data_IF_745038064287
#
_entry.id   IF_745038064287
#
_cell.length_a   1.000
_cell.length_b   1.000
_cell.length_c   1.000
_cell.angle_alpha   90.00
_cell.angle_beta   90.00
_cell.angle_gamma   90.00
#
_symmetry.space_group_name_H-M   'P 1'
#
loop_
_entity.id
_entity.type
_entity.pdbx_description
1 polymer ?
#
# COMPACT_ATOMS: atom_id res chain seq x y z
N UNK A 1 -8.28 8.24 9.16
CA UNK A 1 -8.66 9.63 9.81
C UNK A 1 -9.73 9.37 10.77
N UNK A 2 -9.72 10.06 11.74
CA UNK A 2 -11.41 10.51 12.69
C UNK A 2 -11.30 11.51 12.32
N UNK A 3 -12.98 11.97 11.83
CA UNK A 3 -13.46 12.60 11.69
C UNK A 3 -14.61 13.29 12.63
N UNK A 4 -14.30 14.34 13.27
CA UNK A 4 -14.98 15.16 14.63
C UNK A 4 -16.03 16.37 14.20
N UNK A 5 -17.55 15.99 14.43
CA UNK A 5 -18.22 17.58 14.45
C UNK A 5 -18.08 18.06 15.79
N UNK A 6 -17.72 19.14 15.73
CA UNK A 6 -17.62 19.69 17.09
C UNK A 6 -18.87 21.23 17.00
N UNK A 7 -19.51 20.63 18.13
CA UNK A 7 -21.04 21.45 19.12
C UNK A 7 -20.93 21.78 19.97
N UNK A 8 -20.85 23.06 20.10
CA UNK A 8 -20.57 23.79 21.70
C UNK A 8 -19.69 23.56 22.25
N UNK A 9 -18.76 22.84 21.39
CA UNK A 9 -17.70 22.32 22.77
C UNK A 9 -17.40 21.05 23.37
N UNK A 10 -18.70 19.93 22.63
CA UNK A 10 -18.35 18.62 22.22
C UNK A 10 -17.91 18.39 20.89
N UNK A 11 -17.04 17.51 20.95
CA UNK A 11 -16.86 16.49 19.69
C UNK A 11 -17.39 15.19 19.85
N UNK A 12 -18.11 14.85 18.89
CA UNK A 12 -18.64 13.86 18.36
C UNK A 12 -18.12 12.99 17.05
N UNK A 13 -17.63 11.79 17.16
CA UNK A 13 -16.98 11.46 15.97
C UNK A 13 -18.03 10.96 14.90
N UNK A 14 -17.70 11.24 13.90
CA UNK A 14 -18.70 11.22 12.61
C UNK A 14 -17.77 9.73 11.91
N UNK A 15 -18.52 8.69 11.99
CA UNK A 15 -18.40 7.78 10.91
C UNK A 15 -18.96 7.91 9.88
N UNK A 16 -18.19 8.06 8.81
CA UNK A 16 -18.36 7.79 7.48
C UNK A 16 -19.27 6.51 7.11
N UNK A 17 -20.25 6.92 6.14
CA UNK A 17 -21.61 6.12 5.80
C UNK A 17 -20.69 5.39 4.73
N UNK A 18 -21.24 3.80 3.94
CA UNK A 18 -21.14 3.54 3.09
C UNK A 18 -21.93 4.09 1.62
N UNK A 19 -21.27 4.54 0.50
CA UNK A 19 -21.88 5.15 0.05
C UNK A 19 -23.21 4.44 -1.27
N UNK A 20 -23.74 4.80 -1.76
CA UNK A 20 -25.34 4.19 -2.37
C UNK A 20 -24.62 3.45 -3.68
N UNK A 21 -25.49 2.21 -3.73
CA UNK A 21 -24.94 1.54 -5.24
C UNK A 21 -25.28 2.10 -6.41
N UNK A 22 -26.62 3.28 -6.25
CA UNK A 22 -26.68 3.66 -7.77
C UNK A 22 -25.98 4.76 -7.78
N UNK A 23 -25.42 5.42 -6.65
CA UNK A 23 -24.28 6.52 -7.40
C UNK A 23 -23.13 6.49 -7.46
N UNK A 24 -22.74 4.73 -6.60
CA UNK A 24 -21.03 4.59 -6.38
C UNK A 24 -20.77 4.91 -7.81
N UNK A 25 -20.79 3.93 -8.76
CA UNK A 25 -19.95 4.16 -9.75
C UNK A 25 -20.19 5.54 -10.94
N UNK A 26 -20.31 6.12 -10.86
CA UNK A 26 -20.72 7.63 -11.31
C UNK A 26 -19.77 8.55 -10.51
N UNK A 27 -20.33 8.42 -9.02
CA UNK A 27 -19.46 8.99 -7.92
C UNK A 27 -18.05 9.08 -8.11
N UNK A 28 -17.44 7.19 -8.06
CA UNK A 28 -16.14 7.40 -8.28
C UNK A 28 -15.38 7.35 -9.20
N UNK A 29 -16.20 7.41 -10.70
CA UNK A 29 -15.55 7.87 -11.63
C UNK A 29 -15.45 9.20 -11.57
N UNK A 30 -16.43 10.42 -11.62
CA UNK A 30 -15.78 11.83 -11.53
C UNK A 30 -14.52 11.88 -10.21
N UNK A 31 -14.74 11.02 -9.08
CA UNK A 31 -13.05 11.20 -8.61
C UNK A 31 -12.47 10.79 -8.74
N UNK A 32 -11.95 9.72 -9.43
CA UNK A 32 -10.24 9.06 -9.97
C UNK A 32 -10.63 9.82 -11.49
N UNK A 33 -11.68 10.57 -12.51
CA UNK A 33 -11.19 11.53 -13.46
C UNK A 33 -10.42 12.67 -13.03
N UNK A 34 -11.02 13.74 -12.00
CA UNK A 34 -10.84 14.83 -11.48
C UNK A 34 -9.47 14.74 -10.53
N UNK A 35 -9.55 14.21 -9.62
CA UNK A 35 -8.80 13.76 -8.26
C UNK A 35 -7.79 12.48 -8.11
N UNK A 36 -7.06 12.10 -9.11
CA UNK A 36 -6.75 10.79 -8.78
C UNK A 36 -5.37 10.99 -8.22
N UNK A 37 -4.69 12.24 -8.55
CA UNK A 37 -3.36 12.39 -7.85
C UNK A 37 -3.56 12.83 -6.08
N UNK A 38 -4.36 13.72 -5.99
CA UNK A 38 -4.66 13.63 -4.50
C UNK A 38 -5.61 12.66 -4.50
N UNK A 39 -6.33 11.42 -4.61
CA UNK A 39 -6.49 10.28 -4.15
C UNK A 39 -5.43 9.40 -3.88
N UNK A 40 -4.69 9.20 -5.18
CA UNK A 40 -3.35 8.30 -4.48
C UNK A 40 -2.14 9.17 -3.78
N UNK A 41 -2.18 10.32 -3.26
CA UNK A 41 -1.47 11.01 -2.50
C UNK A 41 0.08 10.93 -3.50
N UNK A 42 -0.37 11.12 -4.87
CA UNK A 42 1.14 11.02 -5.58
C UNK A 42 0.69 11.22 -6.95
N UNK A 43 1.79 12.40 -7.80
CA UNK A 43 1.17 12.97 -8.92
C UNK A 43 1.43 11.35 -10.03
N UNK A 44 0.30 11.21 -10.83
CA UNK A 44 -0.08 10.28 -12.06
C UNK A 44 -0.27 11.10 -13.62
N UNK A 45 0.03 9.91 -14.47
CA UNK A 45 0.04 10.30 -15.53
C UNK A 45 -1.52 9.46 -16.41
N UNK A 46 -2.53 9.94 -16.21
CA UNK A 46 -3.47 9.09 -17.23
C UNK A 46 -3.44 8.79 -18.84
N UNK A 47 -2.97 7.57 -18.59
CA UNK A 47 -2.70 6.75 -19.80
C UNK A 47 -3.92 6.59 -20.55
N UNK A 48 -5.12 5.72 -19.57
CA UNK A 48 -6.43 5.32 -20.59
C UNK A 48 -7.28 5.26 -19.45
N UNK A 49 -8.56 5.69 -19.63
CA UNK A 49 -10.08 5.34 -18.54
C UNK A 49 -10.97 4.52 -18.88
N UNK A 50 -11.57 4.08 -18.35
CA UNK A 50 -12.54 3.08 -18.58
C UNK A 50 -12.82 2.37 -19.57
N UNK A 51 -11.34 1.65 -19.69
CA UNK A 51 -11.90 0.48 -21.30
C UNK A 51 -12.76 -0.30 -21.32
N UNK A 52 -13.22 -0.98 -22.08
CA UNK A 52 -14.37 -2.18 -21.81
C UNK A 52 -13.30 -3.80 -21.24
N UNK A 53 -13.72 -4.60 -20.56
CA UNK A 53 -13.09 -5.53 -19.70
C UNK A 53 -11.46 -4.92 -19.26
N UNK A 54 -11.35 -3.45 -19.23
CA UNK A 54 -9.76 -3.06 -18.53
C UNK A 54 -9.96 -2.96 -17.38
N UNK A 55 -8.95 -2.00 -16.61
CA UNK A 55 -9.21 -0.95 -15.70
C UNK A 55 -9.82 0.19 -15.74
N UNK A 56 -10.62 0.49 -14.59
CA UNK A 56 -10.83 1.78 -14.59
C UNK A 56 -10.07 3.05 -14.56
N UNK A 57 -8.80 2.89 -14.26
CA UNK A 57 -7.91 3.77 -14.72
C UNK A 57 -6.59 2.87 -14.89
N UNK A 58 -5.62 3.13 -15.86
CA UNK A 58 -4.21 2.72 -16.07
C UNK A 58 -3.32 4.11 -16.53
N UNK A 59 -2.53 4.28 -15.15
CA UNK A 59 -1.80 5.89 -15.06
C UNK A 59 -0.51 5.14 -15.68
N UNK A 60 0.42 6.28 -15.52
CA UNK A 60 2.03 6.11 -15.05
C UNK A 60 2.04 6.88 -13.76
N UNK A 61 3.52 6.99 -12.72
CA UNK A 61 3.86 6.89 -11.70
C UNK A 61 5.14 8.22 -12.73
N UNK A 62 5.83 8.80 -11.61
CA UNK A 62 7.30 9.89 -11.58
C UNK A 62 8.10 8.87 -12.20
N UNK A 63 8.07 7.77 -12.16
CA UNK A 63 9.37 6.37 -12.42
C UNK A 63 8.90 5.80 -13.86
N UNK A 64 8.03 6.20 -14.37
CA UNK A 64 7.30 5.66 -15.49
C UNK A 64 6.78 4.70 -15.27
N UNK A 65 6.02 3.73 -13.65
CA UNK A 65 5.63 2.84 -13.43
C UNK A 65 4.20 2.61 -13.68
N UNK A 66 3.58 1.47 -14.16
CA UNK A 66 2.30 1.65 -14.54
C UNK A 66 1.32 1.04 -12.77
N UNK A 67 0.84 2.21 -12.58
CA UNK A 67 -0.74 2.74 -11.72
C UNK A 67 -1.77 2.15 -12.47
N UNK A 68 -2.52 0.99 -11.54
CA UNK A 68 -3.69 0.25 -12.14
C UNK A 68 -4.50 0.56 -10.99
N UNK A 69 -5.82 1.28 -11.05
CA UNK A 69 -7.22 1.94 -10.56
C UNK A 69 -7.93 0.97 -10.77
N UNK A 70 -8.77 0.65 -10.03
CA UNK A 70 -9.73 -0.51 -9.94
C UNK A 70 -11.02 0.30 -9.15
N UNK A 71 -12.36 -0.06 -9.34
CA UNK A 71 -13.21 0.78 -8.90
C UNK A 71 -14.48 -0.26 -8.87
N UNK A 72 -14.76 -0.52 -7.49
CA UNK A 72 -16.16 -2.03 -7.16
C UNK A 72 -16.69 -1.06 -6.16
N UNK A 73 -17.90 -1.25 -5.92
CA UNK A 73 -19.00 -0.87 -5.16
C UNK A 73 -18.35 -1.87 -3.93
N UNK A 74 -18.53 -3.74 -3.96
CA UNK A 74 -17.94 -4.50 -2.86
C UNK A 74 -17.13 -5.09 -3.18
N UNK A 75 -15.60 -5.37 -2.65
CA UNK A 75 -14.47 -5.80 -3.23
C UNK A 75 -14.56 -7.48 -2.71
N UNK A 76 -15.02 -8.34 -3.74
CA UNK A 76 -15.09 -9.83 -3.59
C UNK A 76 -14.10 -10.51 -3.96
N UNK A 77 -14.09 -11.70 -3.81
CA UNK A 77 -12.75 -12.51 -4.74
C UNK A 77 -12.58 -12.59 -5.90
N UNK A 78 -13.80 -12.37 -6.36
CA UNK A 78 -13.61 -12.66 -8.40
C UNK A 78 -13.22 -10.80 -8.52
N UNK A 79 -13.86 -9.72 -7.60
CA UNK A 79 -12.91 -8.60 -7.84
C UNK A 79 -11.62 -8.23 -7.96
N UNK A 80 -11.13 -8.93 -6.32
CA UNK A 80 -9.85 -9.36 -6.51
C UNK A 80 -8.87 -9.72 -7.46
N UNK A 81 -9.22 -10.68 -7.75
CA UNK A 81 -8.74 -11.74 -8.71
C UNK A 81 -8.32 -11.04 -10.19
N UNK A 82 -9.61 -10.49 -10.19
CA UNK A 82 -9.59 -9.56 -11.82
C UNK A 82 -8.76 -8.15 -11.32
N UNK A 83 -8.67 -7.67 -10.39
CA UNK A 83 -8.02 -6.46 -10.36
C UNK A 83 -6.55 -6.86 -10.62
N UNK A 84 -6.02 -8.29 -9.97
CA UNK A 84 -4.66 -8.60 -10.23
C UNK A 84 -4.39 -8.91 -11.29
N UNK A 85 -5.48 -9.49 -11.82
CA UNK A 85 -5.04 -9.58 -13.44
C UNK A 85 -4.84 -8.29 -14.25
N UNK A 86 -5.76 -7.43 -14.15
CA UNK A 86 -5.10 -6.20 -14.61
C UNK A 86 -4.06 -5.60 -14.25
N UNK A 87 -3.67 -5.04 -13.01
CA UNK A 87 -2.71 -5.12 -12.93
C UNK A 87 -0.85 -5.67 -12.86
N UNK A 88 -0.97 -7.34 -13.12
CA UNK A 88 -0.18 -8.31 -14.02
C UNK A 88 0.02 -7.83 -15.41
N UNK A 89 -1.63 -7.58 -16.04
CA UNK A 89 -1.24 -7.45 -17.61
C UNK A 89 -0.50 -5.90 -18.02
N UNK A 90 -1.22 -4.97 -16.94
CA UNK A 90 -0.40 -3.19 -16.57
C UNK A 90 0.86 -3.81 -16.91
N UNK A 91 1.91 -4.64 -15.41
CA UNK A 91 3.23 -4.80 -16.03
C UNK A 91 4.17 -5.16 -16.72
N UNK A 92 3.17 -5.74 -17.98
CA UNK A 92 4.00 -6.62 -19.06
C UNK A 92 3.55 -5.49 -19.99
N UNK A 93 3.03 -4.01 -20.25
CA UNK A 93 2.99 -3.33 -20.99
C UNK A 93 4.26 -2.71 -21.73
N UNK A 94 5.08 -3.07 -22.85
CA UNK A 94 6.05 -2.34 -23.49
C UNK A 94 5.75 -0.62 -23.20
N UNK A 95 6.47 0.11 -23.32
CA UNK A 95 6.64 2.18 -23.76
C UNK A 95 5.39 1.99 -25.08
N UNK A 96 5.99 1.45 -25.63
CA UNK A 96 5.13 1.59 -27.52
C UNK A 96 3.75 1.02 -27.34
N UNK A 97 3.59 0.15 -26.18
CA UNK A 97 1.76 0.11 -26.32
C UNK A 97 0.91 0.95 -25.26
N UNK A 98 1.73 1.46 -24.44
CA UNK A 98 1.34 2.85 -23.15
C UNK A 98 1.07 3.82 -24.29
N UNK A 99 1.99 4.27 -25.12
CA UNK A 99 1.90 5.21 -26.14
C UNK A 99 0.96 4.90 -26.91
N UNK A 100 0.70 3.88 -27.76
CA UNK A 100 -0.84 3.20 -28.41
C UNK A 100 -2.22 3.35 -27.40
N UNK A 101 -2.10 3.03 -25.97
CA UNK A 101 -2.91 3.19 -25.29
C UNK A 101 -3.57 4.40 -24.77
N UNK A 102 -2.44 5.67 -25.35
CA UNK A 102 -2.66 6.72 -24.56
C UNK A 102 -3.65 7.73 -25.30
N UNK A 103 -4.59 8.28 -24.38
CA UNK A 103 -5.55 8.71 -25.10
C UNK A 103 -5.79 10.24 -25.75
N UNK A 104 -3.86 10.94 -25.81
CA UNK A 104 -3.71 11.65 -26.71
C UNK A 104 -2.81 11.20 -27.75
N UNK A 105 -2.85 10.08 -27.75
CA UNK A 105 -2.02 9.16 -29.36
C UNK A 105 -0.57 9.05 -28.76
N UNK A 106 -0.02 8.49 -29.57
CA UNK A 106 1.63 7.85 -29.26
C UNK A 106 2.28 9.31 -29.73
N UNK A 107 2.36 10.29 -30.18
CA UNK A 107 3.05 11.06 -30.59
C UNK A 107 2.89 11.90 -29.35
N UNK A 108 2.21 12.24 -28.86
CA UNK A 108 1.63 13.37 -27.99
C UNK A 108 2.13 12.46 -26.18
N UNK A 109 2.58 11.06 -26.29
CA UNK A 109 2.57 10.23 -24.78
C UNK A 109 4.20 10.78 -24.50
N UNK A 110 5.20 10.96 -25.71
CA UNK A 110 6.45 10.82 -25.09
C UNK A 110 6.57 12.09 -24.44
N UNK A 111 6.09 13.05 -24.88
CA UNK A 111 6.47 14.72 -24.76
C UNK A 111 5.19 14.99 -24.21
N UNK A 112 4.43 14.28 -23.45
CA UNK A 112 3.72 14.54 -22.03
C UNK A 112 4.23 13.85 -20.82
N UNK A 113 4.71 12.75 -20.86
CA UNK A 113 6.01 11.67 -20.21
C UNK A 113 6.87 12.95 -19.57
N UNK A 114 7.41 13.55 -20.66
CA UNK A 114 8.77 14.07 -20.55
C UNK A 114 8.14 15.26 -19.35
N UNK A 115 7.04 16.17 -19.49
CA UNK A 115 7.01 17.24 -18.81
C UNK A 115 6.61 16.79 -17.98
N UNK A 116 5.55 16.11 -17.70
CA UNK A 116 5.13 15.24 -16.23
C UNK A 116 6.65 14.60 -15.30
N UNK A 117 7.15 13.97 -16.17
CA UNK A 117 8.52 13.86 -15.00
C UNK A 117 9.10 15.34 -14.44
N UNK A 118 9.33 16.15 -15.13
CA UNK A 118 9.98 17.30 -15.01
C UNK A 118 9.23 18.04 -14.29
N UNK A 119 7.58 17.72 -14.00
CA UNK A 119 6.84 18.36 -13.15
C UNK A 119 6.69 17.76 -11.63
N UNK A 120 7.33 16.65 -11.89
CA UNK A 120 7.43 15.75 -10.61
C UNK A 120 8.36 16.08 -9.39
N UNK A 121 7.64 16.20 -7.98
CA UNK A 121 9.14 16.55 -6.89
C UNK A 121 9.99 15.43 -7.21
N UNK A 122 11.56 16.18 -7.72
CA UNK A 122 12.79 15.42 -7.72
C UNK A 122 12.79 14.19 -6.55
N UNK A 123 12.37 13.54 -5.74
CA UNK A 123 12.70 12.70 -4.86
C UNK A 123 11.82 11.86 -5.57
N UNK A 124 10.50 11.81 -5.91
CA UNK A 124 10.00 11.12 -6.40
C UNK A 124 9.99 10.15 -8.08
N UNK A 125 10.76 11.28 -8.95
CA UNK A 125 11.48 11.27 -10.26
C UNK A 125 12.58 10.59 -10.22
N UNK A 126 13.47 10.69 -9.15
CA UNK A 126 14.46 9.49 -8.90
C UNK A 126 14.70 8.39 -7.82
N UNK A 127 13.64 7.79 -7.13
CA UNK A 127 13.23 7.09 -6.61
C UNK A 127 13.96 5.55 -7.41
N UNK A 128 14.47 4.24 -7.12
CA UNK A 128 14.63 3.34 -7.71
C UNK A 128 13.26 2.72 -8.10
N UNK A 129 13.23 3.00 -9.73
CA UNK A 129 11.79 1.79 -10.21
C UNK A 129 11.57 0.95 -9.32
N UNK A 130 10.92 0.57 -9.05
CA UNK A 130 9.93 -0.54 -8.92
C UNK A 130 9.50 -1.37 -9.83
N UNK A 131 9.60 -2.89 -9.83
CA UNK A 131 9.44 -3.64 -10.76
C UNK A 131 8.11 -3.92 -10.53
N UNK A 132 7.02 -4.26 -12.00
CA UNK A 132 5.83 -4.49 -11.96
C UNK A 132 5.34 -3.35 -11.86
N UNK A 133 3.34 -3.62 -11.46
CA UNK A 133 2.62 -2.17 -11.12
C UNK A 133 1.95 -2.18 -10.34
N UNK A 134 1.54 -0.66 -9.67
CA UNK A 134 0.91 -0.74 -8.96
C UNK A 134 -0.56 -0.98 -9.01
N UNK A 135 -1.24 -1.63 -8.00
CA UNK A 135 -2.32 -1.76 -7.81
C UNK A 135 -3.01 -1.10 -6.64
N UNK A 136 -4.20 -0.33 -7.05
CA UNK A 136 -5.18 0.77 -6.35
C UNK A 136 -6.50 0.30 -6.71
N UNK A 137 -7.22 -0.25 -5.41
CA UNK A 137 -8.77 -0.90 -4.98
C UNK A 137 -9.48 0.45 -4.78
N UNK A 138 -10.13 1.07 -5.38
CA UNK A 138 -11.21 2.11 -4.31
C UNK A 138 -12.35 1.29 -4.52
N UNK A 139 -13.24 0.98 -3.56
CA UNK A 139 -14.34 0.54 -2.80
C UNK A 139 -15.20 1.22 -2.13
N UNK A 140 -16.80 1.03 -1.86
CA UNK A 140 -17.88 1.31 -0.60
C UNK A 140 -17.35 0.46 0.21
N UNK A 141 -17.03 -0.89 0.28
CA UNK A 141 -16.73 -1.80 1.24
C UNK A 141 -16.22 -3.22 0.40
N UNK A 142 -15.72 -3.92 1.62
CA UNK A 142 -14.75 -5.48 1.46
C UNK A 142 -16.01 -6.46 2.04
N UNK A 143 -15.98 -7.62 1.09
CA UNK A 143 -16.99 -8.88 1.46
C UNK A 143 -16.04 -9.79 2.67
N UNK A 144 -16.76 -9.90 3.87
CA UNK A 144 -16.21 -10.78 4.95
C UNK A 144 -15.27 -11.90 4.40
N UNK A 145 -15.60 -12.71 3.78
CA UNK A 145 -14.61 -13.75 2.57
C UNK A 145 -13.16 -13.89 2.49
N UNK A 146 -12.83 -12.51 2.29
CA UNK A 146 -12.06 -11.79 1.48
C UNK A 146 -10.74 -10.89 2.03
N UNK A 147 -11.76 -10.64 3.49
CA UNK A 147 -11.08 -9.74 4.46
C UNK A 147 -9.64 -10.46 4.54
N UNK A 148 -9.11 -11.55 4.69
CA UNK A 148 -7.63 -12.22 5.23
C UNK A 148 -6.92 -12.18 3.49
N UNK A 149 -7.16 -12.00 2.55
CA UNK A 149 -6.69 -12.40 1.43
C UNK A 149 -6.13 -10.57 1.22
N UNK A 150 -7.06 -9.61 1.19
CA UNK A 150 -7.09 -8.77 0.90
C UNK A 150 -5.95 -8.00 1.78
N UNK A 151 -5.87 -7.85 3.23
CA UNK A 151 -4.68 -8.23 4.31
C UNK A 151 -3.25 -8.86 4.05
N UNK A 152 -3.32 -9.64 3.84
CA UNK A 152 -2.08 -10.73 2.94
C UNK A 152 -1.30 -9.97 1.50
N UNK A 153 -2.30 -9.22 0.50
CA UNK A 153 -1.70 -8.95 -0.63
C UNK A 153 -1.52 -7.71 -0.67
N UNK A 154 -2.17 -6.85 0.15
CA UNK A 154 -2.02 -5.35 0.94
C UNK A 154 -0.23 -5.21 2.11
N UNK A 155 -0.04 -6.20 2.59
CA UNK A 155 1.32 -6.23 2.99
C UNK A 155 2.19 -6.17 2.39
N UNK A 156 2.47 -6.52 1.13
CA UNK A 156 3.54 -6.88 -0.12
C UNK A 156 3.99 -5.30 -0.73
N UNK A 157 3.03 -4.17 -0.27
CA UNK A 157 3.55 -3.13 -1.00
C UNK A 157 2.91 -2.44 -2.03
N UNK A 158 2.73 -3.43 -3.18
CA UNK A 158 2.42 -3.53 -4.54
C UNK A 158 0.77 -3.10 -4.71
N UNK A 159 -0.10 -3.79 -3.43
CA UNK A 159 -1.59 -3.42 -3.23
C UNK A 159 -1.62 -2.47 -2.69
N UNK A 160 -2.84 -1.69 -2.93
CA UNK A 160 -3.32 -1.41 -1.58
C UNK A 160 -5.01 -0.28 -1.93
N UNK A 161 -5.84 -0.55 -1.00
CA UNK A 161 -7.03 -0.87 -1.08
C UNK A 161 -7.65 0.40 -0.62
N UNK A 162 -8.48 1.31 -1.33
CA UNK A 162 -8.96 2.61 -0.49
C UNK A 162 -10.38 2.43 -0.52
N UNK A 163 -10.96 3.14 0.91
CA UNK A 163 -12.19 2.76 0.96
C UNK A 163 -13.13 4.07 1.17
N UNK A 164 -14.04 4.24 0.06
CA UNK A 164 -14.72 5.39 0.39
C UNK A 164 -16.13 5.71 1.24
N UNK A 165 -15.82 6.63 2.05
CA UNK A 165 -16.68 6.77 2.89
C UNK A 165 -18.38 8.10 2.28
N UNK A 166 -19.07 8.10 3.14
CA UNK A 166 -19.58 9.35 3.06
C UNK A 166 -20.21 10.37 3.59
N UNK A 167 -19.91 11.27 4.38
CA UNK A 167 -20.32 12.49 5.50
C UNK A 167 -21.57 13.17 4.89
N UNK A 168 -22.74 13.67 5.42
CA UNK A 168 -23.15 15.06 5.18
C UNK A 168 -22.90 16.35 5.89
N UNK A 169 -22.77 17.03 5.33
CA UNK A 169 -22.37 18.23 5.62
C UNK A 169 -23.73 19.38 6.05
N UNK A 170 -23.29 20.85 6.59
CA UNK A 170 -24.41 21.57 6.42
C UNK A 170 -24.76 21.89 5.26
N UNK A 171 -26.25 22.17 5.69
CA UNK A 171 -26.77 22.50 3.98
C UNK A 171 -26.97 21.77 3.06
N UNK A 172 -26.72 20.29 3.03
CA UNK A 172 -27.10 18.71 2.47
C UNK A 172 -26.23 18.80 1.37
N UNK A 173 -24.78 19.08 2.04
CA UNK A 173 -23.72 19.02 1.02
C UNK A 173 -23.35 17.13 1.50
N UNK A 174 -22.64 16.49 0.46
CA UNK A 174 -22.48 15.48 0.53
C UNK A 174 -20.80 15.52 0.77
N UNK A 175 -19.90 15.08 1.47
CA UNK A 175 -18.44 14.93 1.17
C UNK A 175 -18.23 13.41 1.06
N UNK A 176 -17.21 12.91 0.33
CA UNK A 176 -16.67 11.66 0.22
C UNK A 176 -15.29 11.76 1.18
N UNK A 177 -15.38 10.57 1.82
CA UNK A 177 -13.98 10.07 2.84
C UNK A 177 -13.15 8.80 1.99
N UNK A 178 -12.05 9.15 2.04
CA UNK A 178 -11.16 8.13 0.95
C UNK A 178 -9.99 8.10 2.34
N UNK A 179 -9.94 6.75 2.50
CA UNK A 179 -9.26 6.30 3.75
C UNK A 179 -8.76 4.98 3.07
N UNK A 180 -7.32 4.71 3.27
CA UNK A 180 -7.05 3.01 3.09
C UNK A 180 -7.75 2.03 4.09
N UNK A 181 -7.78 1.04 3.33
CA UNK A 181 -7.93 -0.18 4.33
C UNK A 181 -7.06 -0.69 5.27
N UNK A 182 -7.69 -0.11 6.68
CA UNK A 182 -6.73 -0.93 8.21
C UNK A 182 -8.03 -2.15 7.94
N UNK A 183 -6.55 -3.29 8.28
CA UNK A 183 -7.09 -4.54 8.57
C UNK A 183 -7.99 -4.88 9.94
N UNK A 184 -8.75 -3.65 10.61
CA UNK A 184 -9.34 -3.90 11.84
C UNK A 184 -10.67 -4.28 11.69
N UNK A 185 -11.09 -5.29 12.30
CA UNK A 185 -12.58 -5.34 12.74
C UNK A 185 -13.74 -4.55 12.73
N UNK A 186 -14.18 -3.29 12.15
CA UNK A 186 -14.97 -2.60 13.05
C UNK A 186 -16.38 -2.72 12.66
N UNK A 187 -17.68 -2.25 13.48
CA UNK A 187 -18.54 -2.46 13.23
C UNK A 187 -19.23 -2.05 11.69
N UNK A 188 -19.89 -2.93 11.52
CA UNK A 188 -20.71 -2.91 9.67
C UNK A 188 -21.39 -0.84 10.28
N UNK A 189 -20.80 -0.11 8.68
CA UNK A 189 -21.28 0.69 8.30
C UNK A 189 -22.59 1.11 7.98
N UNK A 190 -23.35 1.93 7.99
CA UNK A 190 -24.42 2.05 7.82
C UNK A 190 -24.33 2.33 6.42
N UNK A 191 -25.67 2.33 5.49
CA UNK A 191 -25.98 2.97 4.04
C UNK A 191 -25.92 4.10 3.98
N UNK A 192 -25.88 5.04 3.09
CA UNK A 192 -26.28 6.57 3.22
C UNK A 192 -27.85 6.55 2.55
N UNK A 193 -28.71 7.71 3.39
CA UNK A 193 -29.68 7.33 3.14
C UNK A 193 -30.26 8.15 1.50
N UNK A 194 -31.16 7.48 0.95
CA UNK A 194 -31.38 7.98 -0.55
C UNK A 194 -32.27 9.10 -0.13
N UNK A 195 -32.07 10.32 -1.81
CA UNK A 195 -32.59 11.41 -1.88
C UNK A 195 -34.21 11.54 -1.23
N UNK A 196 -34.17 12.31 -0.11
CA UNK A 196 -35.60 12.58 0.25
C UNK A 196 -36.70 12.87 -1.13
N UNK A 197 -36.90 12.24 -2.03
CA UNK A 197 -37.80 12.42 -2.76
C UNK A 197 -39.35 12.37 -1.41
N UNK A 198 -39.91 13.95 -1.65
CA UNK A 198 -40.84 13.83 -0.88
C UNK A 198 -42.02 12.64 -0.43
N UNK A 199 -41.84 11.84 0.66
CA UNK A 199 -42.25 10.79 1.31
C UNK A 199 -43.48 11.86 2.23
N UNK A 200 -44.78 11.96 2.24
CA UNK A 200 -45.78 12.54 3.31
C UNK A 200 -45.21 11.28 4.53
N UNK A 201 -45.18 11.86 5.91
CA UNK A 201 -45.11 11.31 6.95
C UNK A 201 -46.28 10.62 7.21
N UNK A 202 -46.28 9.06 6.91
CA UNK A 202 -47.29 8.26 7.83
C UNK A 202 -47.04 8.63 9.41
N UNK A 203 -47.70 9.39 9.69
CA UNK A 203 -48.09 8.91 11.38
C UNK A 203 -48.37 7.76 12.12
N UNK A 204 -47.44 7.18 12.18
CA UNK A 204 -48.21 6.24 12.71
C UNK A 204 -48.31 6.17 14.14
N UNK A 205 -49.36 6.84 14.60
CA UNK A 205 -49.57 6.78 16.21
C UNK A 205 -49.61 5.52 17.22
N UNK A 206 -48.96 5.81 18.24
CA UNK A 206 -48.83 5.06 19.13
C UNK A 206 -50.40 4.10 19.80
N UNK A 207 -50.06 3.21 20.45
CA UNK A 207 -50.66 2.36 20.96
C UNK A 207 -51.87 1.39 21.16
N UNK A 208 -51.39 0.51 21.13
CA UNK A 208 -53.06 -0.81 21.57
C UNK A 208 -52.09 -2.29 21.78
N UNK A 209 -52.40 -2.31 23.17
CA UNK A 209 -52.15 -3.36 24.15
C UNK A 209 -52.78 -4.32 23.34
N UNK A 210 -52.11 -5.43 23.16
CA UNK A 210 -52.77 -7.06 23.56
C UNK A 210 -52.11 -8.33 23.96
N UNK A 211 -52.76 -8.70 25.12
CA UNK A 211 -52.14 -10.28 26.51
C UNK A 211 -52.14 -10.92 25.26
N UNK A 212 -51.68 -12.33 25.48
CA UNK A 212 -51.31 -13.28 24.39
C UNK A 212 -52.22 -14.26 24.67
N UNK A 213 -52.62 -14.71 23.60
CA UNK A 213 -53.81 -16.25 23.16
C UNK A 213 -52.66 -17.27 22.82
N UNK A 214 -52.97 -18.54 23.72
CA UNK A 214 -52.11 -19.64 23.32
C UNK A 214 -53.15 -20.88 22.73
N UNK A 215 -52.42 -21.65 22.20
CA UNK A 215 -52.28 -22.41 21.32
C UNK A 215 -53.11 -22.60 19.87
N UNK A 216 -52.20 -23.18 18.84
CA UNK A 216 -52.36 -25.06 18.88
C UNK A 216 -51.23 -25.40 17.89
N UNK A 217 -50.45 -26.30 17.86
CA UNK A 217 -50.05 -27.34 16.88
C UNK A 217 -51.50 -27.88 16.55
N UNK A 218 -51.36 -29.09 14.92
CA UNK A 218 -50.50 -29.64 14.39
C UNK A 218 -50.50 -29.34 13.18
N UNK A 219 -48.91 -29.94 12.03
CA UNK A 219 -48.49 -31.06 11.89
C UNK A 219 -47.70 -30.88 10.80
N UNK A 220 -46.58 -31.67 10.70
CA UNK A 220 -45.53 -32.28 9.78
C UNK A 220 -46.04 -32.95 8.86
N UNK A 221 -45.44 -32.46 7.41
CA UNK A 221 -44.29 -33.34 7.26
C UNK A 221 -43.17 -33.60 6.50
N UNK A 222 -42.40 -34.48 6.93
CA UNK A 222 -41.15 -34.55 6.41
C UNK A 222 -40.97 -35.25 4.88
N UNK A 223 -39.62 -34.99 4.21
CA UNK A 223 -39.21 -34.91 3.27
C UNK A 223 -39.14 -35.76 2.10
N UNK A 224 -39.29 -35.40 1.02
CA UNK A 224 -39.03 -36.24 -0.28
C UNK A 224 -37.70 -35.98 -0.77
N UNK A 225 -36.59 -36.99 -0.95
CA UNK A 225 -35.55 -36.91 -1.44
C UNK A 225 -35.41 -38.37 -2.42
N UNK A 226 -35.33 -37.50 -3.78
CA UNK A 226 -34.52 -39.01 -4.45
C UNK A 226 -32.50 -38.97 -4.57
N UNK A 227 -32.07 -40.03 -4.16
CA UNK A 227 -30.63 -40.29 -3.81
C UNK A 227 -30.66 -41.31 -5.36
N UNK A 228 -29.50 -40.21 -6.09
CA UNK A 228 -28.24 -41.47 -6.21
C UNK A 228 -28.67 -42.22 -7.94
N UNK A 229 -28.13 -42.23 -9.11
CA UNK A 229 -27.22 -42.62 -9.16
C UNK A 229 -26.18 -41.69 -10.24
N UNK A 230 -25.06 -42.60 -9.56
CA UNK A 230 -23.65 -42.06 -10.45
C UNK A 230 -23.33 -43.13 -11.15
N UNK A 231 -22.23 -43.04 -12.27
CA UNK A 231 -21.58 -43.78 -12.94
C UNK A 231 -19.90 -43.30 -12.69
N UNK A 232 -19.20 -44.49 -12.51
CA UNK A 232 -17.41 -43.95 -12.18
C UNK A 232 -16.76 -43.61 -13.40
N UNK A 233 -15.63 -42.92 -12.87
CA UNK A 233 -14.48 -43.01 -13.24
C UNK A 233 -14.27 -43.21 -14.88
N UNK A 234 -13.72 -41.69 -15.45
CA UNK A 234 -13.00 -42.01 -16.86
C UNK A 234 -12.34 -40.74 -16.96
N UNK A 235 -11.03 -40.62 -16.70
CA UNK A 235 -9.97 -39.70 -17.41
C UNK A 235 -8.60 -40.45 -16.32
N UNK A 236 -7.71 -40.12 -16.92
CA UNK A 236 -7.27 -39.13 -18.09
C UNK A 236 -6.50 -39.56 -19.48
N UNK A 237 -6.92 -38.99 -20.61
CA UNK A 237 -5.83 -39.32 -21.80
C UNK A 237 -5.02 -38.22 -21.68
N UNK A 238 -3.30 -38.22 -21.21
CA UNK A 238 -2.12 -38.06 -20.99
C UNK A 238 -1.70 -37.89 -22.55
N UNK A 239 -1.70 -36.78 -23.34
CA UNK A 239 -1.10 -36.70 -24.51
C UNK A 239 0.30 -37.08 -24.50
N UNK A 240 0.69 -38.33 -25.40
CA UNK A 240 2.16 -38.84 -25.10
C UNK A 240 3.24 -37.77 -26.00
N UNK A 241 4.54 -37.64 -24.73
CA UNK A 241 5.35 -36.72 -25.62
C UNK A 241 6.57 -37.89 -25.04
N UNK A 242 6.99 -38.21 -26.15
CA UNK A 242 8.10 -39.55 -25.94
C UNK A 242 9.19 -38.91 -25.02
N UNK A 243 9.69 -39.57 -24.23
CA UNK A 243 11.22 -39.65 -23.34
C UNK A 243 12.14 -40.00 -24.03
N UNK A 244 13.32 -39.09 -24.25
CA UNK A 244 14.53 -39.74 -24.53
C UNK A 244 15.17 -40.38 -23.17
N UNK A 245 16.04 -41.69 -23.94
CA UNK A 245 16.73 -42.68 -23.16
C UNK A 245 18.14 -41.97 -22.73
N UNK A 246 18.17 -42.50 -21.39
CA UNK A 246 19.22 -42.29 -20.15
C UNK A 246 21.20 -42.34 -20.63
N UNK A 247 21.58 -41.34 -20.61
CA UNK A 247 23.05 -41.41 -20.52
C UNK A 247 23.32 -41.48 -18.73
N UNK A 248 24.74 -41.90 -18.64
CA UNK A 248 25.22 -42.52 -18.41
C UNK A 248 25.95 -41.38 -16.91
N UNK A 249 25.99 -41.98 -15.31
CA UNK A 249 26.43 -41.33 -14.58
C UNK A 249 28.20 -42.09 -14.15
N UNK A 250 29.17 -41.44 -14.15
CA UNK A 250 30.56 -42.25 -13.72
C UNK A 250 30.65 -42.14 -12.16
N UNK A 251 31.06 -43.07 -11.49
CA UNK A 251 30.64 -43.05 -9.80
C UNK A 251 31.89 -42.41 -9.67
N UNK A 252 32.74 -41.99 -8.37
CA UNK A 252 33.77 -41.14 -8.13
C UNK A 252 35.30 -42.16 -7.82
N UNK A 253 35.79 -41.12 -7.88
CA UNK A 253 37.38 -41.06 -7.34
C UNK A 253 38.36 -40.47 -6.22
N UNK A 254 38.06 -41.03 -5.54
CA UNK A 254 38.75 -40.90 -3.88
C UNK A 254 40.32 -40.82 -4.68
N UNK A 255 41.66 -40.10 -3.72
CA UNK A 255 41.59 -39.65 -3.18
C UNK A 255 43.10 -38.58 -3.37
N UNK A 256 43.35 -37.39 -2.62
CA UNK A 256 44.22 -36.77 -2.38
C UNK A 256 44.78 -35.82 -1.39
N UNK A 257 44.79 -36.33 0.06
CA UNK A 257 44.75 -35.80 1.08
C UNK A 257 46.30 -34.22 0.89
N UNK A 258 45.78 -33.02 0.92
CA UNK A 258 46.54 -32.31 1.74
C UNK A 258 46.25 -31.38 2.82
N UNK A 259 46.85 -31.48 4.11
CA UNK A 259 46.68 -30.71 4.77
C UNK A 259 46.69 -29.83 5.10
N UNK A 260 45.42 -29.04 5.15
CA UNK A 260 45.18 -27.54 5.60
C UNK A 260 45.81 -27.64 6.94
N UNK A 261 46.60 -26.93 7.54
CA UNK A 261 47.15 -25.81 8.98
C UNK A 261 45.54 -25.28 9.41
N UNK A 262 45.71 -24.80 10.97
CA UNK A 262 44.34 -23.99 11.15
C UNK A 262 45.00 -22.80 10.72
N UNK A 263 44.23 -21.72 10.24
CA UNK A 263 44.01 -20.48 9.73
C UNK A 263 43.62 -19.63 10.95
N UNK A 264 44.46 -19.14 12.07
CA UNK A 264 44.26 -18.56 13.41
C UNK A 264 43.56 -17.33 12.64
N UNK A 265 42.34 -16.91 13.56
CA UNK A 265 41.84 -15.87 13.67
C UNK A 265 42.43 -14.84 13.72
N UNK A 266 43.00 -14.29 12.52
CA UNK A 266 43.99 -12.67 12.81
C UNK A 266 42.75 -11.67 12.75
N UNK A 267 42.12 -11.48 13.52
CA UNK A 267 41.45 -10.36 13.92
C UNK A 267 42.13 -8.67 13.70
N UNK A 268 42.53 -8.06 12.52
CA UNK A 268 43.01 -7.11 12.02
C UNK A 268 42.69 -6.17 13.22
N UNK A 269 43.82 -5.25 13.66
CA UNK A 269 43.70 -4.23 14.40
C UNK A 269 43.61 -3.39 13.56
N UNK A 270 42.82 -2.05 14.00
CA UNK A 270 41.97 -0.96 12.97
C UNK A 270 43.26 -0.33 12.04
N UNK A 271 42.64 -0.29 10.83
CA UNK A 271 43.81 0.39 9.77
C UNK A 271 42.74 1.92 9.60
N UNK A 272 43.78 2.49 10.12
CA UNK A 272 43.56 4.47 10.03
C UNK A 272 43.28 4.49 8.07
N UNK A 273 42.09 4.60 7.78
CA UNK A 273 42.02 4.70 6.48
C UNK A 273 41.27 4.26 5.44
N UNK A 274 40.31 3.32 5.96
CA UNK A 274 39.14 2.50 5.06
C UNK A 274 38.22 3.57 5.02
N UNK A 275 38.31 4.62 3.72
CA UNK A 275 37.04 5.58 3.40
C UNK A 275 35.59 4.46 3.51
N UNK A 276 35.18 5.09 4.63
CA UNK A 276 33.66 4.33 4.89
C UNK A 276 32.78 5.08 4.17
N UNK A 277 32.42 4.28 2.74
CA UNK A 277 31.39 4.62 1.96
C UNK A 277 30.22 4.89 2.84
N UNK A 278 29.57 6.64 2.40
CA UNK A 278 28.56 7.09 3.55
C UNK A 278 27.39 6.07 2.51
N UNK A 279 26.14 6.00 3.23
CA UNK A 279 24.79 5.73 2.64
C UNK A 279 24.24 6.53 1.66
N UNK A 280 24.23 6.10 0.58
CA UNK A 280 23.58 7.15 -0.66
C UNK A 280 22.62 8.46 -0.32
N UNK A 281 21.63 7.87 0.90
CA UNK A 281 20.45 8.63 1.54
C UNK A 281 20.92 9.61 1.77
N UNK A 282 22.18 9.32 3.00
CA UNK A 282 22.77 10.10 3.61
C UNK A 282 23.42 11.45 3.15
N UNK A 283 24.41 10.93 1.55
CA UNK A 283 25.15 11.67 0.92
C UNK A 283 24.07 12.60 0.06
N UNK A 284 22.64 12.05 -0.08
CA UNK A 284 21.97 12.82 -1.05
C UNK A 284 21.35 13.63 0.18
N UNK A 285 21.25 13.57 1.34
CA UNK A 285 20.75 14.57 1.89
C UNK A 285 21.29 15.45 2.30
N UNK A 286 22.75 15.22 2.28
CA UNK A 286 23.79 16.13 2.75
C UNK A 286 23.67 17.39 1.65
N UNK A 287 23.77 16.78 0.81
CA UNK A 287 24.05 17.43 -0.75
C UNK A 287 23.29 18.20 -1.55
N UNK A 288 21.38 17.99 -0.92
CA UNK A 288 20.20 18.53 -1.00
C UNK A 288 20.25 19.87 -0.05
N UNK A 289 21.12 20.07 1.18
CA UNK A 289 21.12 21.41 1.64
C UNK A 289 22.18 22.03 1.75
N UNK A 290 22.87 21.84 0.64
CA UNK A 290 24.46 22.45 0.79
C UNK A 290 25.15 22.74 2.06
N UNK A 291 25.08 21.89 2.95
CA UNK A 291 25.86 22.36 4.27
C UNK A 291 25.66 21.33 5.23
N UNK A 292 26.73 21.25 6.35
CA UNK A 292 26.63 20.45 7.43
C UNK A 292 25.39 20.87 8.54
N UNK A 293 24.82 19.89 8.29
CA UNK A 293 23.10 19.39 9.18
C UNK A 293 23.63 19.43 10.43
N UNK A 294 22.87 19.82 11.54
CA UNK A 294 22.49 19.48 13.14
C UNK A 294 21.25 18.29 13.15
N UNK A 295 22.24 17.03 13.73
CA UNK A 295 21.01 16.09 14.04
C UNK A 295 21.01 16.09 15.49
N UNK A 296 19.96 15.82 15.96
CA UNK A 296 19.88 16.10 17.37
C UNK A 296 18.41 14.91 17.75
N UNK A 297 19.14 13.83 18.70
CA UNK A 297 18.28 13.06 19.26
C UNK A 297 17.80 13.05 21.00
N UNK A 298 16.86 13.26 21.42
CA UNK A 298 16.14 13.97 22.41
C UNK A 298 15.82 12.74 23.02
N UNK A 299 16.59 11.80 24.33
CA UNK A 299 16.05 10.88 25.34
C UNK A 299 15.27 11.20 26.54
N UNK A 300 13.94 11.18 26.16
CA UNK A 300 13.34 12.07 27.54
C UNK A 300 13.29 11.26 28.63
N UNK A 301 13.57 9.83 28.97
CA UNK A 301 13.61 9.12 29.74
C UNK A 301 14.79 9.00 30.82
N UNK A 302 16.18 10.01 29.95
CA UNK A 302 17.27 10.10 30.78
C UNK A 302 17.45 11.71 30.62
N UNK A 303 16.88 12.72 30.34
CA UNK A 303 16.76 13.88 29.73
C UNK A 303 18.10 14.46 28.96
N UNK A 304 18.07 13.55 28.03
CA UNK A 304 20.03 13.28 27.68
C UNK A 304 19.13 14.29 26.28
N UNK A 305 20.25 15.25 25.69
CA UNK A 305 20.44 15.31 24.39
C UNK A 305 21.56 15.22 23.97
N UNK A 306 21.49 14.36 22.73
CA UNK A 306 22.89 13.93 21.93
C UNK A 306 22.58 14.70 20.78
N UNK A 307 23.99 15.14 20.46
CA UNK A 307 23.98 16.24 19.07
C UNK A 307 24.97 15.45 17.99
N UNK A 308 24.65 15.41 16.62
CA UNK A 308 25.57 14.98 15.84
C UNK A 308 25.66 15.82 14.17
N UNK A 309 26.86 15.85 13.85
CA UNK A 309 26.80 16.91 12.54
C UNK A 309 26.86 15.54 10.62
N UNK A 310 25.84 15.51 10.41
CA UNK A 310 25.78 15.49 9.34
C UNK A 310 26.17 15.42 7.80
N UNK A 311 27.63 15.65 7.44
CA UNK A 311 28.58 16.92 6.68
C UNK A 311 27.81 16.67 5.28
N UNK A 312 28.61 17.45 4.49
CA UNK A 312 28.49 17.42 3.38
C UNK A 312 28.77 15.76 2.30
N UNK A 313 29.91 15.06 2.86
CA UNK A 313 29.85 13.94 2.62
C UNK A 313 28.94 13.13 2.82
N UNK A 314 28.16 12.66 3.44
CA UNK A 314 26.88 12.00 4.07
C UNK A 314 27.79 11.16 5.16
N UNK A 315 28.81 11.61 5.97
CA UNK A 315 29.11 11.14 7.19
C UNK A 315 28.49 11.66 8.23
N UNK A 316 28.21 10.92 8.92
CA UNK A 316 27.65 11.01 10.46
C UNK A 316 28.58 11.60 11.54
N UNK A 317 29.14 12.98 11.90
CA UNK A 317 30.11 13.17 12.94
C UNK A 317 29.36 13.44 14.29
N UNK A 318 30.11 12.94 15.15
CA UNK A 318 29.50 12.87 16.62
C UNK A 318 30.34 14.10 17.71
N UNK A 319 29.85 14.35 18.72
CA UNK A 319 30.25 15.65 19.60
C UNK A 319 31.69 14.93 19.86
N UNK A 320 32.10 13.86 20.01
CA UNK A 320 33.04 13.32 20.61
C UNK A 320 34.38 13.26 19.76
N UNK A 321 33.82 13.48 17.80
CA UNK A 321 34.57 13.69 17.00
C UNK A 321 34.81 12.14 16.01
N UNK A 322 33.88 11.06 16.85
CA UNK A 322 33.97 9.89 15.73
C UNK A 322 32.86 9.97 14.53
N UNK A 323 33.44 9.43 13.68
CA UNK A 323 32.28 9.52 12.10
C UNK A 323 32.22 8.47 11.72
N UNK A 324 30.33 7.82 11.72
CA UNK A 324 29.93 6.89 10.89
C UNK A 324 29.34 6.97 9.83
N UNK A 325 29.40 5.90 8.86
CA UNK A 325 28.87 5.95 7.52
C UNK A 325 26.91 5.53 8.32
N UNK A 326 26.91 4.23 9.00
CA UNK A 326 25.50 4.04 9.21
C UNK A 326 24.51 5.09 10.60
N UNK A 327 23.64 5.52 10.55
CA UNK A 327 22.62 6.49 11.06
C UNK A 327 22.76 5.54 12.43
N UNK A 328 22.45 4.23 12.60
CA UNK A 328 22.26 3.65 13.79
C UNK A 328 23.34 3.02 14.64
N UNK A 329 24.67 2.87 13.74
CA UNK A 329 25.91 2.67 14.17
C UNK A 329 26.51 4.26 15.12
N UNK A 330 25.93 5.58 14.61
CA UNK A 330 26.23 6.50 14.97
C UNK A 330 25.38 6.90 16.29
N UNK A 331 23.81 6.21 16.05
CA UNK A 331 23.41 6.39 17.72
C UNK A 331 23.46 5.86 18.59
N UNK A 332 23.72 4.41 17.88
CA UNK A 332 24.27 2.81 19.29
C UNK A 332 25.38 4.10 19.82
N UNK A 333 26.54 4.35 19.34
CA UNK A 333 27.82 5.34 19.57
C UNK A 333 27.24 6.04 20.72
N UNK A 334 26.67 7.44 20.17
CA UNK A 334 26.11 8.76 20.83
C UNK A 334 25.36 8.32 22.56
N UNK A 335 24.87 7.06 22.35
CA UNK A 335 24.13 6.73 23.38
C UNK A 335 24.95 5.95 24.01
N UNK A 336 25.80 5.38 23.71
CA UNK A 336 26.50 4.29 24.30
C UNK A 336 25.38 3.23 24.70
N UNK A 337 25.24 2.41 23.80
CA UNK A 337 24.25 1.48 23.74
C UNK A 337 24.70 0.22 24.15
N UNK A 338 24.39 -1.11 24.58
CA UNK A 338 25.20 -2.50 24.04
C UNK A 338 24.25 -3.11 23.27
N UNK A 339 23.14 -2.25 22.61
CA UNK A 339 22.04 -3.07 21.99
C UNK A 339 21.70 -1.72 20.92
N UNK A 340 21.98 -2.01 19.51
CA UNK A 340 21.84 -1.21 18.60
C UNK A 340 20.52 -0.52 18.41
N UNK A 341 20.38 0.71 18.32
CA UNK A 341 19.40 1.99 18.28
C UNK A 341 19.05 2.09 16.28
N UNK A 342 17.82 2.40 16.56
CA UNK A 342 17.31 2.96 15.20
C UNK A 342 17.59 3.89 14.74
N UNK A 343 18.84 4.31 14.24
CA UNK A 343 19.14 5.41 13.87
C UNK A 343 18.25 6.54 13.21
N UNK A 344 17.65 6.20 11.91
CA UNK A 344 16.99 6.54 11.25
C UNK A 344 16.12 7.40 12.28
N UNK A 345 15.13 6.52 12.59
CA UNK A 345 13.82 6.96 13.60
C UNK A 345 14.16 8.03 15.14
N UNK A 346 15.79 7.85 15.25
CA UNK A 346 15.86 8.70 16.49
C UNK A 346 16.56 10.22 16.22
N UNK A 347 17.31 9.83 14.80
CA UNK A 347 17.75 11.50 14.61
C UNK A 347 17.09 12.24 13.99
N UNK A 348 17.22 13.40 14.33
CA UNK A 348 15.80 14.74 14.01
C UNK A 348 16.97 15.48 13.52
N UNK A 349 16.58 16.42 12.40
CA UNK A 349 16.59 17.81 11.66
C UNK A 349 16.42 18.73 13.05
N UNK A 350 17.95 19.58 13.89
CA UNK A 350 17.63 20.21 14.10
C UNK A 350 16.27 19.70 15.73
N UNK A 351 15.84 20.97 16.83
CA UNK A 351 15.27 20.03 17.67
C UNK A 351 13.58 19.36 17.79
N UNK A 352 12.80 20.34 16.28
CA UNK A 352 11.61 20.11 15.84
C UNK A 352 11.35 19.34 14.70
N UNK A 353 12.46 19.47 13.89
CA UNK A 353 12.83 18.70 12.15
C UNK A 353 12.41 17.21 12.42
N UNK A 354 11.78 16.73 10.90
CA UNK A 354 11.94 15.79 10.54
C UNK A 354 12.70 14.18 11.01
N UNK A 355 12.73 12.99 11.33
CA UNK A 355 13.72 12.21 11.85
C UNK A 355 14.55 12.58 10.11
N UNK A 356 15.51 11.17 10.63
CA UNK A 356 16.43 10.95 9.20
C UNK A 356 15.42 10.26 8.31
N UNK A 357 14.86 9.13 8.69
CA UNK A 357 13.71 8.03 8.40
C UNK A 357 12.54 8.40 7.61
N UNK A 358 11.83 9.74 8.22
CA UNK A 358 10.96 10.52 7.46
C UNK A 358 11.52 11.39 6.49
N UNK A 359 12.75 11.76 6.45
CA UNK A 359 13.32 12.72 5.60
C UNK A 359 13.45 11.84 4.47
N UNK A 360 13.79 10.36 4.67
CA UNK A 360 14.12 9.39 3.35
C UNK A 360 13.10 8.66 2.80
N UNK A 361 12.14 8.60 3.86
CA UNK A 361 10.39 8.02 3.61
C UNK A 361 10.55 6.69 4.29
N UNK A 362 11.48 6.54 4.65
CA UNK A 362 11.62 4.55 5.33
C UNK A 362 10.87 4.53 6.77
#
# INVERSE_FOLDING_TARGET
MATFELDGGHGTLVQPMRPRADSFDADSAALVADHVSDLLGEHVLPVREGAPGGPHLLALDATARPVVVEVVQQLDGSGLVRALRHAGAASRLSRAELARAYRGGPEAFEADLAVFRDRAPILQAQAPARPGARLVVVCADVAEDVLEAVDHVTAGGGVEVLRLGVTQGPGGRRYVDVSPLRATPGPRRAVEPGPRTGAVPVTTGRTATSTPARGTAPTDPTPVVPAAAAPAAGAPEHHRHAAPAPEQRPAPRADETTLLPPVVDDVPAPRDGDAVAALPELEALASAERGDLELVWHRVRRNQRLVATLRADGLIELEDGSVHADPSDAATAAADLERPADGWRVWRFGEDGPTLGEAVGA
#
